data_IF_467856290474
#
_entry.id   IF_467856290474
#
_cell.length_a   1.000
_cell.length_b   1.000
_cell.length_c   1.000
_cell.angle_alpha   90.00
_cell.angle_beta   90.00
_cell.angle_gamma   90.00
#
_symmetry.space_group_name_H-M   'P 1'
#
loop_
_entity.id
_entity.type
_entity.pdbx_description
1 polymer ?
#
# COMPACT_ATOMS: atom_id res chain seq x y z
N UNK A 1 13.28 14.89 -11.51
CA UNK A 1 12.51 15.23 -10.46
C UNK A 1 12.16 13.84 -9.72
N UNK A 2 12.37 14.06 -8.49
CA UNK A 2 11.88 12.95 -7.45
C UNK A 2 10.62 13.28 -7.05
N UNK A 3 9.85 12.27 -7.49
CA UNK A 3 8.33 12.45 -7.11
C UNK A 3 7.87 12.50 -5.41
N UNK A 4 7.07 13.07 -4.61
CA UNK A 4 6.57 13.12 -3.61
C UNK A 4 5.50 12.08 -3.39
N UNK A 5 5.86 11.70 -2.13
CA UNK A 5 4.48 10.85 -2.00
C UNK A 5 4.09 10.86 -0.36
N UNK A 6 2.77 10.87 -0.58
CA UNK A 6 1.98 11.00 0.80
C UNK A 6 1.00 9.00 0.92
N UNK A 7 1.69 8.58 1.55
CA UNK A 7 1.36 7.44 2.01
C UNK A 7 0.40 6.75 3.02
N UNK A 8 -1.08 6.70 3.00
CA UNK A 8 -1.72 6.25 4.21
C UNK A 8 -1.74 4.61 4.47
N UNK A 9 -1.27 4.25 5.55
CA UNK A 9 -1.18 2.89 5.65
C UNK A 9 -2.48 2.44 6.63
N UNK A 10 -3.32 1.19 6.47
CA UNK A 10 -4.19 0.64 7.66
C UNK A 10 -3.91 -0.34 7.49
N UNK A 11 -4.22 -1.07 8.60
CA UNK A 11 -4.40 -2.49 9.18
C UNK A 11 -5.74 -2.93 9.49
N UNK A 12 -6.23 -4.02 8.41
CA UNK A 12 -7.87 -4.14 8.69
C UNK A 12 -8.05 -5.37 8.72
N UNK A 13 -8.79 -6.42 8.78
CA UNK A 13 -9.44 -7.47 8.45
C UNK A 13 -10.98 -7.36 8.10
N UNK A 14 -11.10 -8.01 6.56
CA UNK A 14 -12.29 -7.30 5.93
C UNK A 14 -11.64 -6.34 5.14
N UNK A 15 -13.25 -5.33 4.64
CA UNK A 15 -13.00 -4.32 3.60
C UNK A 15 -12.28 -2.83 4.35
N UNK A 16 -11.77 -2.45 3.77
CA UNK A 16 -11.34 -1.21 4.02
C UNK A 16 -12.11 0.19 2.99
N UNK A 17 -13.13 0.74 3.56
CA UNK A 17 -13.79 1.20 2.50
C UNK A 17 -13.15 3.00 2.69
N UNK A 18 -13.95 4.00 2.31
CA UNK A 18 -13.53 5.19 1.52
C UNK A 18 -12.83 5.89 2.37
N UNK A 19 -13.23 5.94 3.61
CA UNK A 19 -12.87 6.75 4.97
C UNK A 19 -11.34 7.05 4.73
N UNK A 20 -10.81 5.89 4.74
CA UNK A 20 -8.92 6.27 4.15
C UNK A 20 -8.81 6.71 2.93
N UNK A 21 -9.08 6.87 1.97
CA UNK A 21 -9.02 7.12 1.08
C UNK A 21 -9.30 8.97 0.95
N UNK A 22 -10.58 9.27 1.73
CA UNK A 22 -10.85 10.57 2.38
C UNK A 22 -10.03 11.28 3.25
N UNK A 23 -9.24 10.88 4.11
CA UNK A 23 -7.78 11.13 4.51
C UNK A 23 -6.82 11.79 4.07
N UNK A 24 -6.44 10.79 2.97
CA UNK A 24 -5.06 10.83 1.66
C UNK A 24 -6.05 12.58 1.11
N UNK A 25 -6.84 12.26 0.55
CA UNK A 25 -7.81 13.74 -0.58
C UNK A 25 -7.67 14.53 0.35
N UNK A 26 -8.33 14.74 1.85
CA UNK A 26 -7.85 16.07 2.82
C UNK A 26 -6.57 16.64 2.78
N UNK A 27 -5.69 15.57 3.04
CA UNK A 27 -4.00 16.01 2.81
C UNK A 27 -3.80 17.14 1.97
N UNK A 28 -3.65 16.08 0.60
CA UNK A 28 -3.36 16.50 -0.66
C UNK A 28 -4.33 18.06 -1.14
N UNK A 29 -5.21 18.51 -0.74
CA UNK A 29 -5.75 19.98 -0.36
C UNK A 29 -4.59 21.01 0.31
N UNK A 30 -4.06 20.28 1.04
CA UNK A 30 -3.00 21.60 1.46
C UNK A 30 -1.93 21.85 0.74
N UNK A 31 -1.92 23.41 1.04
CA UNK A 31 -0.64 23.65 0.48
C UNK A 31 0.91 22.82 0.16
N UNK A 32 1.06 22.67 1.58
CA UNK A 32 2.33 21.64 1.55
C UNK A 32 2.28 20.59 0.91
N UNK A 33 1.35 19.81 0.42
CA UNK A 33 1.40 18.72 -0.31
C UNK A 33 0.67 19.03 -1.78
N UNK A 34 0.93 20.09 -2.06
CA UNK A 34 0.14 20.11 -3.64
C UNK A 34 1.56 19.36 -4.46
N UNK A 35 2.43 18.98 -4.25
CA UNK A 35 3.44 18.10 -5.76
C UNK A 35 3.19 16.37 -4.96
N UNK A 36 2.45 16.26 -4.20
CA UNK A 36 2.80 15.24 -3.34
C UNK A 36 1.43 14.03 -4.18
N UNK A 37 1.73 12.78 -4.55
CA UNK A 37 1.09 12.14 -5.33
C UNK A 37 0.68 10.73 -4.09
N UNK A 38 -1.14 10.51 -4.04
CA UNK A 38 -1.46 10.15 -2.78
C UNK A 38 -1.42 8.63 -3.02
N UNK A 39 -1.33 7.60 -2.36
CA UNK A 39 -1.16 6.16 -1.81
C UNK A 39 -1.83 5.89 -1.05
N UNK A 40 -2.80 4.72 -0.83
CA UNK A 40 -4.00 4.16 -0.02
C UNK A 40 -3.40 2.83 0.52
N UNK A 41 -2.73 2.01 1.13
CA UNK A 41 -2.03 0.74 1.38
C UNK A 41 -3.00 -0.26 2.34
N UNK A 42 -3.48 -0.86 2.03
CA UNK A 42 -4.45 -1.56 3.28
C UNK A 42 -4.11 -3.22 3.40
N UNK A 43 -4.11 -4.14 4.41
CA UNK A 43 -4.19 -5.59 4.63
C UNK A 43 -5.55 -5.78 4.12
N UNK A 44 -6.19 -5.18 4.36
CA UNK A 44 -7.67 -5.71 4.12
C UNK A 44 -7.80 -5.91 2.81
N UNK A 45 -9.24 -6.18 2.00
CA UNK A 45 -9.46 -5.82 0.56
C UNK A 45 -10.43 -4.50 0.48
N UNK A 46 -10.12 -4.54 -0.79
CA UNK A 46 -10.81 -3.33 -1.04
C UNK A 46 -11.73 -3.21 -2.63
N UNK A 47 -13.25 -2.21 -2.03
CA UNK A 47 -14.33 -2.84 -3.06
C UNK A 47 -13.99 -2.06 -4.43
N UNK A 48 -14.83 -2.76 -5.82
CA UNK A 48 -14.94 -1.38 -6.79
C UNK A 48 -15.28 0.13 -6.89
N UNK A 49 -16.14 -0.26 -5.75
CA UNK A 49 -16.78 1.20 -5.67
C UNK A 49 -15.78 1.67 -4.70
N UNK A 50 -15.12 1.66 -4.08
CA UNK A 50 -13.89 1.89 -2.66
C UNK A 50 -12.91 2.37 -4.16
N UNK A 51 -12.23 1.52 -5.03
CA UNK A 51 -11.57 1.62 -6.45
C UNK A 51 -11.53 2.62 -6.74
N UNK A 52 -13.03 2.87 -7.46
CA UNK A 52 -13.24 4.05 -8.12
C UNK A 52 -13.52 5.05 -8.00
N UNK A 53 -13.83 5.78 -6.33
CA UNK A 53 -13.39 6.46 -5.46
C UNK A 53 -11.97 6.90 -5.47
N UNK A 54 -11.10 6.35 -5.07
CA UNK A 54 -9.71 6.79 -5.47
C UNK A 54 -9.28 7.15 -6.82
N UNK A 55 -9.59 6.20 -8.05
CA UNK A 55 -9.48 6.80 -9.25
C UNK A 55 -9.59 7.87 -9.82
N UNK A 56 -10.65 8.37 -9.20
CA UNK A 56 -11.48 9.55 -9.59
C UNK A 56 -10.58 10.72 -8.79
N UNK A 57 -9.86 10.82 -7.56
CA UNK A 57 -9.36 11.52 -6.97
C UNK A 57 -7.59 11.58 -6.72
N UNK A 58 -7.26 10.74 -8.52
CA UNK A 58 -5.76 10.41 -8.51
C UNK A 58 -5.17 9.59 -7.51
N UNK A 59 -5.94 8.60 -6.56
CA UNK A 59 -5.13 8.04 -5.44
C UNK A 59 -4.44 6.89 -5.95
N UNK A 60 -3.50 6.46 -6.23
CA UNK A 60 -2.95 4.42 -6.02
C UNK A 60 -3.59 4.27 -4.81
N UNK A 61 -3.95 2.59 -5.13
CA UNK A 61 -4.45 1.74 -3.91
C UNK A 61 -3.64 0.62 -3.88
N UNK A 62 -3.63 -0.28 -2.73
CA UNK A 62 -3.03 -1.24 -2.74
C UNK A 62 -3.60 -1.86 -1.80
N UNK A 63 -4.65 -3.19 -1.88
CA UNK A 63 -5.23 -3.84 -0.79
C UNK A 63 -4.15 -4.83 -0.15
N UNK A 64 -4.92 -5.97 0.26
CA UNK A 64 -3.79 -6.92 1.23
C UNK A 64 -3.22 -8.23 -0.19
N UNK A 65 -4.06 -8.39 -1.15
CA UNK A 65 -3.41 -9.46 -1.91
C UNK A 65 -2.41 -8.81 -2.71
N UNK A 66 -2.37 -7.77 -3.21
CA UNK A 66 -1.30 -6.87 -3.91
C UNK A 66 -0.56 -6.29 -3.26
N UNK A 67 -0.22 -6.04 -1.98
CA UNK A 67 0.80 -5.98 -0.85
C UNK A 67 1.28 -6.95 -0.58
N UNK A 68 0.89 -8.56 -0.71
CA UNK A 68 1.49 -9.66 0.00
C UNK A 68 2.09 -10.11 -1.58
N UNK A 69 1.95 -10.01 -3.03
CA UNK A 69 2.03 -9.93 -4.19
C UNK A 69 3.93 -9.17 -4.02
N UNK A 70 3.37 -8.14 -3.82
CA UNK A 70 4.42 -7.31 -3.60
C UNK A 70 6.18 -7.49 -2.85
N UNK A 71 5.43 -8.07 -1.60
CA UNK A 71 6.35 -8.44 -0.62
C UNK A 71 6.92 -9.87 -1.35
N UNK A 72 6.29 -10.63 -2.39
CA UNK A 72 6.79 -11.86 -2.14
C UNK A 72 7.62 -12.05 -3.61
N UNK A 73 7.25 -10.77 -4.64
CA UNK A 73 8.33 -10.42 -5.97
C UNK A 73 9.48 -9.58 -5.13
N UNK A 74 9.37 -9.46 -4.43
CA UNK A 74 10.80 -8.77 -3.86
C UNK A 74 11.68 -9.34 -2.72
N UNK A 75 11.11 -10.19 -2.45
CA UNK A 75 11.82 -11.01 -1.33
C UNK A 75 13.18 -11.28 -1.38
N UNK A 76 13.79 -10.85 -2.46
CA UNK A 76 15.22 -10.67 -2.62
C UNK A 76 15.75 -9.27 -2.17
N UNK A 77 15.40 -8.85 -2.19
CA UNK A 77 15.36 -7.25 -1.62
C UNK A 77 14.95 -7.21 0.14
N UNK A 78 14.46 -7.96 0.88
CA UNK A 78 14.56 -7.81 1.95
C UNK A 78 15.34 -8.36 2.80
N UNK A 79 15.39 -7.65 3.76
CA UNK A 79 16.51 -8.09 4.83
C UNK A 79 16.30 -9.16 5.50
N UNK A 80 17.27 -9.86 5.99
CA UNK A 80 17.08 -11.46 6.99
C UNK A 80 16.24 -11.34 7.97
N UNK A 81 16.41 -10.39 8.83
CA UNK A 81 15.42 -9.66 9.79
C UNK A 81 14.04 -9.86 9.18
N UNK A 82 13.77 -8.98 8.19
CA UNK A 82 12.61 -8.80 7.68
C UNK A 82 11.77 -10.06 6.98
N UNK A 83 12.42 -10.94 6.54
CA UNK A 83 11.91 -12.29 6.13
C UNK A 83 12.14 -13.30 7.82
N UNK A 84 12.83 -12.95 8.54
CA UNK A 84 12.73 -13.79 9.58
C UNK A 84 11.05 -13.40 10.40
N UNK A 85 10.99 -11.88 10.10
CA UNK A 85 9.98 -11.43 11.13
C UNK A 85 8.44 -12.11 10.06
N UNK A 86 8.27 -11.92 8.92
CA UNK A 86 7.43 -12.33 8.18
C UNK A 86 6.93 -14.19 7.96
N UNK A 87 7.77 -14.69 9.01
CA UNK A 87 8.37 -16.36 8.90
C UNK A 87 8.62 -16.77 7.66
N UNK A 88 9.40 -16.17 7.04
CA UNK A 88 9.94 -16.58 5.69
C UNK A 88 11.03 -17.05 6.00
N UNK A 89 11.33 -18.72 5.54
CA UNK A 89 12.75 -19.27 5.42
C UNK A 89 13.15 -19.42 4.60
N UNK A 90 14.47 -19.65 3.97
CA UNK A 90 14.64 -19.65 2.81
C UNK A 90 15.51 -20.98 3.07
N UNK A 91 14.93 -22.33 2.60
CA UNK A 91 15.51 -23.75 2.65
C UNK A 91 16.25 -23.68 1.34
N UNK A 92 17.64 -23.77 1.81
CA UNK A 92 18.63 -24.15 0.73
C UNK A 92 18.66 -25.02 -0.12
N UNK A 93 18.43 -25.23 -1.71
CA UNK A 93 17.75 -26.17 -2.14
C UNK A 93 19.64 -26.26 -2.75
N UNK A 94 20.06 -27.37 -2.74
CA UNK A 94 21.49 -27.76 -3.96
C UNK A 94 20.93 -27.60 -5.12
N UNK A 95 21.49 -26.55 -5.70
CA UNK A 95 21.40 -27.05 -7.05
C UNK A 95 22.46 -27.76 -7.79
#
# INVERSE_FOLDING_TARGET
MSKKILVQVKHHDGESGSYGIQQVIDVLKQKEYEEYEGYFITSGFISDETRKIASENNIDVMDGEELVQLIIDNLDKLSKGTKRLLGICSIPTII
#
